data_IF_586469391353
#
_entry.id   IF_586469391353
#
_cell.length_a   1.000
_cell.length_b   1.000
_cell.length_c   1.000
_cell.angle_alpha   90.00
_cell.angle_beta   90.00
_cell.angle_gamma   90.00
#
_symmetry.space_group_name_H-M   'P 1'
#
loop_
_entity.id
_entity.type
_entity.pdbx_description
1 polymer ?
#
# COMPACT_ATOMS: atom_id res chain seq x y z
N UNK A 1 1.84 7.85 -10.13
CA UNK A 1 1.66 6.46 -10.50
C UNK A 1 0.46 5.44 -9.89
N UNK A 2 -0.07 4.71 -11.19
CA UNK A 2 -1.10 4.21 -10.30
C UNK A 2 -0.84 2.57 -9.29
N UNK A 3 0.86 2.44 -9.37
CA UNK A 3 1.21 1.34 -8.41
C UNK A 3 1.21 2.08 -7.07
N UNK A 4 1.31 3.64 -6.94
CA UNK A 4 1.92 3.65 -5.51
C UNK A 4 0.28 4.13 -4.77
N UNK A 5 -1.13 4.35 -5.83
CA UNK A 5 -2.42 4.03 -5.44
C UNK A 5 -2.91 2.64 -5.15
N UNK A 6 -2.52 1.96 -5.72
CA UNK A 6 -2.82 0.52 -5.31
C UNK A 6 -1.74 -0.26 -3.98
N UNK A 7 -1.19 -0.08 -3.83
CA UNK A 7 -0.27 -0.09 -2.74
C UNK A 7 -0.97 0.96 -1.43
N UNK A 8 -1.43 1.87 -1.49
CA UNK A 8 -2.16 2.43 -0.38
C UNK A 8 -3.18 1.73 -0.23
N UNK A 9 -4.23 0.70 -1.42
CA UNK A 9 -5.42 0.37 -1.40
C UNK A 9 -5.23 -0.72 -0.58
N UNK A 10 -4.07 -1.71 -1.18
CA UNK A 10 -3.87 -2.96 -0.76
C UNK A 10 -3.90 -2.57 0.71
N UNK A 11 -3.08 -2.03 1.33
CA UNK A 11 -2.58 -1.54 2.82
C UNK A 11 -3.62 -1.90 3.58
N UNK A 12 -4.46 -0.71 3.24
CA UNK A 12 -5.39 -0.21 3.45
C UNK A 12 -6.56 -1.85 3.78
N UNK A 13 -6.78 -2.49 2.86
CA UNK A 13 -7.79 -3.27 3.12
C UNK A 13 -6.77 -4.40 3.79
N UNK A 14 -5.68 -4.59 3.64
CA UNK A 14 -4.73 -5.71 4.90
C UNK A 14 -5.35 -4.90 5.87
N UNK A 15 -5.60 -4.07 6.26
CA UNK A 15 -5.61 -3.16 8.06
C UNK A 15 -7.46 -3.56 7.83
N UNK A 16 -8.08 -4.07 7.26
CA UNK A 16 -9.68 -4.46 7.57
C UNK A 16 -10.31 -2.45 6.99
N UNK A 17 -9.46 -1.76 6.85
CA UNK A 17 -9.90 -0.34 6.26
C UNK A 17 -10.59 0.27 4.47
N UNK A 18 -11.59 0.64 4.87
CA UNK A 18 -12.26 0.33 3.81
C UNK A 18 -11.60 1.99 3.10
N UNK A 19 -11.55 1.94 1.74
CA UNK A 19 -10.67 2.69 1.14
C UNK A 19 -11.04 3.99 0.35
N UNK A 20 -11.43 5.40 0.79
CA UNK A 20 -11.92 6.54 0.06
C UNK A 20 -10.72 7.29 -0.75
N UNK A 21 -11.26 8.13 -1.41
CA UNK A 21 -10.09 9.36 -2.33
C UNK A 21 -9.38 10.09 -1.47
N UNK A 22 -9.99 10.55 -0.11
CA UNK A 22 -9.31 11.33 0.64
C UNK A 22 -8.01 10.71 1.24
N UNK A 23 -8.58 9.26 1.48
CA UNK A 23 -7.41 8.29 1.71
C UNK A 23 -6.23 8.38 1.25
N UNK A 24 -6.44 8.05 0.27
CA UNK A 24 -5.41 8.28 -0.81
C UNK A 24 -4.04 9.40 -1.04
N UNK A 25 -5.29 10.45 -0.78
CA UNK A 25 -5.02 11.85 -0.68
C UNK A 25 -3.61 12.37 0.47
N UNK A 26 -4.68 11.88 1.30
CA UNK A 26 -3.56 11.96 2.70
C UNK A 26 -2.17 11.23 2.91
N UNK A 27 -2.37 10.09 2.08
CA UNK A 27 -1.29 8.84 2.53
C UNK A 27 -0.09 9.40 1.45
N UNK A 28 -0.38 9.95 0.00
CA UNK A 28 0.21 10.45 -0.78
C UNK A 28 0.63 11.76 -0.94
N UNK A 29 0.16 12.28 -0.31
CA UNK A 29 0.40 13.67 -0.03
C UNK A 29 0.15 14.42 -1.15
N UNK A 30 -1.03 14.14 -1.59
CA UNK A 30 -1.42 14.69 -3.25
C UNK A 30 -2.64 15.62 -3.06
N UNK A 31 -3.13 16.44 -4.13
CA UNK A 31 -3.82 17.07 -4.13
C UNK A 31 -5.27 16.35 -4.59
N UNK A 32 -6.62 16.43 -3.93
CA UNK A 32 -7.80 16.19 -4.15
C UNK A 32 -8.06 15.66 -5.64
N UNK A 33 -8.41 16.89 -6.57
CA UNK A 33 -8.33 17.22 -7.92
C UNK A 33 -7.40 15.71 -8.89
N UNK A 34 -6.16 15.94 -7.98
CA UNK A 34 -5.28 14.80 -9.49
C UNK A 34 -5.72 13.61 -8.94
N UNK A 35 -5.99 13.26 -7.78
CA UNK A 35 -6.50 11.66 -7.42
C UNK A 35 -7.68 11.37 -7.71
N UNK A 36 -8.47 12.02 -7.50
CA UNK A 36 -9.97 11.62 -8.62
C UNK A 36 -9.69 11.81 -9.69
N UNK A 37 -9.27 12.28 -10.39
CA UNK A 37 -8.81 12.14 -11.61
C UNK A 37 -7.93 10.78 -12.10
N UNK A 38 -6.99 10.52 -11.47
CA UNK A 38 -6.12 9.68 -11.82
C UNK A 38 -6.94 8.50 -11.14
N UNK A 39 -7.86 8.50 -9.72
CA UNK A 39 -8.87 7.34 -9.47
C UNK A 39 -9.88 6.93 -10.71
N UNK A 40 -10.47 8.10 -11.39
CA UNK A 40 -11.02 7.31 -12.63
C UNK A 40 -10.68 6.99 -13.44
N UNK A 41 -9.46 7.60 -14.06
CA UNK A 41 -8.49 6.69 -15.08
C UNK A 41 -8.79 5.14 -14.74
N UNK A 42 -8.05 4.92 -13.60
CA UNK A 42 -7.86 2.96 -13.06
C UNK A 42 -9.49 2.61 -13.34
N UNK A 43 -10.17 2.82 -12.96
CA UNK A 43 -11.45 2.74 -12.92
C UNK A 43 -11.75 2.30 -14.13
N UNK A 44 -11.45 3.44 -15.24
CA UNK A 44 -11.98 3.01 -16.81
C UNK A 44 -10.98 1.81 -17.42
N UNK A 45 -10.05 1.87 -17.05
CA UNK A 45 -8.93 0.69 -17.09
C UNK A 45 -9.37 -0.52 -16.30
N UNK A 46 -10.10 -0.73 -15.50
CA UNK A 46 -10.15 -2.02 -15.02
C UNK A 46 -9.59 -2.16 -13.73
N UNK A 47 -8.73 -1.22 -13.47
CA UNK A 47 -7.79 -1.85 -11.65
C UNK A 47 -8.37 -0.92 -10.74
N UNK A 48 -9.68 -0.49 -10.70
CA UNK A 48 -10.58 -0.13 -9.57
C UNK A 48 -11.80 -0.54 -9.55
N UNK A 49 -12.58 -0.86 -8.48
CA UNK A 49 -14.51 -0.21 -8.97
C UNK A 49 -14.35 0.69 -7.53
N UNK A 50 -15.68 1.27 -7.64
CA UNK A 50 -16.15 2.42 -6.67
C UNK A 50 -17.41 1.69 -6.30
N UNK A 51 -17.77 1.85 -4.82
CA UNK A 51 -18.99 0.96 -4.24
C UNK A 51 -19.58 2.36 -3.19
N UNK A 52 -20.58 2.37 -3.62
CA UNK A 52 -21.04 3.80 -2.42
C UNK A 52 -21.11 2.82 -0.71
N UNK A 53 -21.23 4.03 0.15
CA UNK A 53 -21.72 2.86 1.72
C UNK A 53 -22.93 2.72 1.35
N UNK A 54 -23.09 1.83 2.10
CA UNK A 54 -23.99 1.52 2.95
C UNK A 54 -25.02 1.82 3.93
N UNK A 55 -24.60 3.06 4.65
CA UNK A 55 -24.86 3.75 5.45
C UNK A 55 -25.16 5.40 4.86
N UNK A 56 -24.14 5.56 3.74
CA UNK A 56 -24.64 6.86 3.12
C UNK A 56 -23.46 6.84 1.63
N UNK A 57 -24.53 6.96 0.88
CA UNK A 57 -24.82 6.77 -0.91
C UNK A 57 -23.92 7.79 -1.31
N UNK A 58 -23.43 9.10 -0.50
CA UNK A 58 -22.56 9.82 -1.10
C UNK A 58 -21.01 9.47 -0.66
N UNK A 59 -20.65 8.59 0.24
CA UNK A 59 -19.85 8.44 0.46
C UNK A 59 -19.28 6.80 -0.44
N UNK A 60 -18.24 7.01 -1.10
CA UNK A 60 -17.85 6.02 -2.27
C UNK A 60 -16.61 5.30 -1.68
N UNK A 61 -16.45 4.22 -1.53
CA UNK A 61 -15.68 3.43 -1.24
C UNK A 61 -14.83 2.51 -2.68
N UNK A 62 -13.59 2.72 -2.61
CA UNK A 62 -12.46 2.39 -3.37
C UNK A 62 -12.16 0.53 -3.02
N UNK A 63 -12.49 -0.52 -4.44
CA UNK A 63 -11.86 -1.60 -4.65
C UNK A 63 -10.59 -1.76 -5.67
N UNK A 64 -9.45 -2.85 -4.92
CA UNK A 64 -8.87 -3.17 -5.65
C UNK A 64 -9.64 -4.25 -7.26
N UNK A 65 -9.34 -4.28 -8.38
CA UNK A 65 -9.94 -5.17 -8.96
C UNK A 65 -8.76 -6.33 -9.50
N UNK A 66 -8.80 -7.72 -9.92
CA UNK A 66 -8.01 -8.76 -10.27
C UNK A 66 -7.13 -8.40 -10.54
N UNK A 67 -7.60 -7.29 -12.35
CA UNK A 67 -6.35 -6.73 -12.96
C UNK A 67 -5.33 -5.91 -12.13
N UNK A 68 -5.90 -5.20 -11.23
CA UNK A 68 -5.48 -4.29 -10.42
C UNK A 68 -4.10 -4.96 -9.52
N UNK A 69 -4.80 -6.32 -9.04
CA UNK A 69 -3.91 -7.20 -8.42
C UNK A 69 -2.66 -7.72 -9.02
N UNK A 70 -3.08 -7.96 -10.06
CA UNK A 70 -1.80 -8.38 -11.25
C UNK A 70 -1.26 -7.50 -11.94
N UNK A 71 -1.69 -6.24 -12.11
CA UNK A 71 -0.53 -4.78 -12.18
C UNK A 71 0.50 -4.87 -11.25
N UNK A 72 -0.30 -5.03 -9.42
CA UNK A 72 0.68 -4.34 -8.85
C UNK A 72 1.58 -5.43 -8.15
N UNK A 73 1.25 -6.90 -8.84
CA UNK A 73 2.21 -8.43 -8.65
C UNK A 73 3.11 -8.22 -9.65
N UNK A 74 2.80 -7.80 -10.66
CA UNK A 74 3.66 -7.71 -11.90
C UNK A 74 4.93 -6.40 -11.67
N UNK A 75 4.55 -5.34 -11.19
CA UNK A 75 5.69 -4.82 -11.14
C UNK A 75 6.33 -5.02 -9.73
N UNK A 76 5.87 -5.57 -8.92
CA UNK A 76 6.75 -6.14 -7.51
C UNK A 76 7.69 -7.03 -7.95
N UNK A 77 7.48 -7.77 -8.65
CA UNK A 77 7.80 -9.32 -9.33
C UNK A 77 9.23 -8.50 -10.26
N UNK A 78 8.73 -7.60 -11.01
CA UNK A 78 10.15 -6.64 -12.22
C UNK A 78 10.90 -5.81 -10.93
N UNK A 79 10.24 -5.30 -9.92
CA UNK A 79 11.57 -4.42 -8.98
C UNK A 79 12.32 -5.35 -7.92
N UNK A 80 11.69 -6.89 -8.08
CA UNK A 80 12.20 -7.74 -7.39
C UNK A 80 13.37 -8.08 -8.37
N UNK A 81 13.08 -8.33 -9.33
CA UNK A 81 14.02 -9.11 -9.96
C UNK A 81 15.00 -8.25 -10.76
N UNK A 82 15.27 -6.69 -10.45
CA UNK A 82 15.53 -6.30 -10.87
C UNK A 82 16.78 -5.84 -9.69
N UNK A 83 16.54 -5.92 -8.63
CA UNK A 83 17.15 -5.86 -7.32
C UNK A 83 18.11 -7.31 -7.14
N UNK A 84 17.48 -8.15 -7.78
CA UNK A 84 17.84 -9.52 -6.78
C UNK A 84 19.79 -9.63 -7.31
N UNK A 85 20.32 -9.39 -8.23
CA UNK A 85 21.37 -9.13 -8.21
C UNK A 85 22.56 -8.78 -7.70
N UNK A 86 21.97 -7.46 -6.97
CA UNK A 86 22.30 -6.93 -5.83
C UNK A 86 22.33 -7.24 -4.58
N UNK A 87 20.94 -8.41 -4.40
CA UNK A 87 20.86 -8.70 -3.25
C UNK A 87 21.79 -10.19 -3.04
N UNK A 88 22.07 -10.88 -3.84
CA UNK A 88 22.84 -11.82 -3.93
C UNK A 88 23.80 -11.78 -3.29
N UNK A 89 24.57 -10.61 -3.48
CA UNK A 89 25.92 -10.34 -2.84
C UNK A 89 26.32 -10.00 -1.44
N UNK A 90 24.73 -10.35 -0.93
CA UNK A 90 24.74 -10.21 0.12
C UNK A 90 24.50 -11.64 1.15
N UNK A 91 25.32 -11.93 2.30
CA UNK A 91 25.57 -13.59 2.77
C UNK A 91 24.09 -13.66 3.37
N UNK A 92 23.89 -14.89 3.58
CA UNK A 92 22.60 -15.13 4.47
C UNK A 92 22.79 -15.07 5.69
N UNK A 93 24.18 -14.82 6.10
CA UNK A 93 24.72 -14.50 7.69
C UNK A 93 24.00 -13.35 8.24
N UNK A 94 24.67 -12.17 6.70
CA UNK A 94 24.29 -11.01 7.33
C UNK A 94 22.81 -10.54 6.82
N UNK A 95 22.21 -11.34 6.52
CA UNK A 95 20.45 -11.25 6.32
C UNK A 95 20.04 -11.36 7.32
N UNK A 96 19.73 -12.46 7.88
CA UNK A 96 19.54 -13.29 9.39
C UNK A 96 20.10 -12.28 10.32
N UNK A 97 21.40 -11.58 10.39
CA UNK A 97 21.19 -10.76 11.09
C UNK A 97 20.60 -9.49 11.44
N UNK A 98 20.93 -8.92 10.36
CA UNK A 98 19.98 -7.57 9.86
C UNK A 98 18.40 -7.75 9.95
N UNK A 99 17.93 -8.87 9.77
CA UNK A 99 16.00 -9.01 10.24
C UNK A 99 16.28 -9.42 11.28
N UNK A 100 16.96 -9.73 12.31
CA UNK A 100 16.50 -10.09 13.69
C UNK A 100 17.00 -8.60 14.44
N UNK A 101 18.01 -7.78 14.02
CA UNK A 101 17.85 -6.50 14.30
C UNK A 101 16.26 -5.85 14.15
N UNK A 102 15.96 -5.76 12.80
CA UNK A 102 14.96 -5.08 13.04
C UNK A 102 13.74 -5.20 13.18
N UNK A 103 13.75 -6.37 13.52
CA UNK A 103 12.73 -7.09 14.38
C UNK A 103 12.72 -6.35 15.97
N UNK A 104 14.00 -6.41 16.21
CA UNK A 104 14.24 -6.00 17.30
C UNK A 104 13.74 -4.38 17.71
N UNK A 105 14.58 -3.62 16.71
CA UNK A 105 14.09 -2.04 16.57
C UNK A 105 12.39 -2.16 16.57
N UNK A 106 11.95 -2.77 16.32
CA UNK A 106 10.43 -2.74 16.24
C UNK A 106 9.77 -2.74 17.20
N UNK A 107 10.30 -4.19 17.89
CA UNK A 107 9.16 -4.37 19.91
C UNK A 107 9.99 -3.19 20.43
N UNK A 108 11.29 -2.34 20.20
CA UNK A 108 11.39 -1.47 21.56
C UNK A 108 9.90 -0.32 21.10
N UNK A 109 10.24 0.33 19.49
CA UNK A 109 9.42 1.17 19.12
C UNK A 109 8.16 0.79 19.71
N UNK A 110 7.27 -0.01 19.78
CA UNK A 110 5.97 -0.79 19.93
C UNK A 110 5.86 -0.58 21.11
N UNK A 111 6.86 -1.06 21.99
CA UNK A 111 6.67 -0.71 23.94
C UNK A 111 6.70 0.43 24.09
N UNK A 112 7.57 1.43 23.52
CA UNK A 112 8.18 2.75 24.01
C UNK A 112 6.86 3.56 23.22
N UNK A 113 6.46 3.03 22.42
CA UNK A 113 4.89 4.19 21.91
C UNK A 113 4.03 3.69 22.79
N UNK A 114 3.22 2.24 23.64
CA UNK A 114 2.86 2.08 24.31
C UNK A 114 2.54 2.95 25.76
N UNK A 115 3.90 2.65 26.08
CA UNK A 115 4.43 3.68 27.21
C UNK A 115 4.51 5.02 27.27
N UNK A 116 4.33 5.77 26.05
CA UNK A 116 3.76 6.60 26.56
C UNK A 116 2.51 7.65 26.00
N UNK A 117 1.44 6.40 24.86
CA UNK A 117 0.23 6.41 25.02
C UNK A 117 -0.81 6.21 26.45
N UNK A 118 0.00 5.78 27.85
CA UNK A 118 -0.80 5.61 28.92
C UNK A 118 -1.15 6.62 29.36
#
# INVERSE_FOLDING_TARGET
SYIHFLDVIEQMEINGTSVKVSDISDALNLPRPGVTRTVKEMEQKGYLTKKPSEEDARILYLFITDEGKKLSAKYNEQVFNALLPDLEAISGEDAECTIRTIERFYRVMCERRNDLDK
#
